data_IF_707399947512
#
_entry.id   IF_707399947512
#
_cell.length_a   1.000
_cell.length_b   1.000
_cell.length_c   1.000
_cell.angle_alpha   90.00
_cell.angle_beta   90.00
_cell.angle_gamma   90.00
#
_symmetry.space_group_name_H-M   'P 1'
#
loop_
_entity.id
_entity.type
_entity.pdbx_description
1 polymer ?
#
# COMPACT_ATOMS: atom_id res chain seq x y z
N UNK A 1 8.74 11.69 12.89
CA UNK A 1 8.21 12.46 12.12
C UNK A 1 7.06 13.17 12.71
N UNK A 2 6.74 15.03 12.61
CA UNK A 2 5.56 15.66 12.95
C UNK A 2 4.40 15.09 12.00
N UNK A 3 3.30 15.49 12.85
CA UNK A 3 2.05 15.22 12.13
C UNK A 3 1.49 15.78 10.82
N UNK A 4 2.04 17.62 10.68
CA UNK A 4 2.15 18.53 10.15
C UNK A 4 2.82 17.91 8.68
N UNK A 5 4.31 17.32 8.91
CA UNK A 5 5.16 16.96 7.34
C UNK A 5 4.34 15.44 6.87
N UNK A 6 3.47 14.66 7.49
CA UNK A 6 2.61 13.30 6.88
C UNK A 6 1.59 14.18 6.02
N UNK A 7 1.25 15.24 6.61
CA UNK A 7 0.13 15.51 6.01
C UNK A 7 0.34 16.38 4.79
N UNK A 8 2.10 17.11 4.19
CA UNK A 8 2.39 17.65 3.22
C UNK A 8 2.40 16.33 2.25
N UNK A 9 2.98 15.08 2.49
CA UNK A 9 3.39 14.12 1.93
C UNK A 9 2.09 13.96 0.47
N UNK A 10 2.16 13.67 -0.78
CA UNK A 10 1.34 13.36 -1.60
C UNK A 10 1.75 11.88 -2.26
N UNK A 11 1.10 11.58 -2.87
CA UNK A 11 1.64 9.98 -3.73
C UNK A 11 1.75 10.79 -5.34
N UNK A 12 2.94 10.50 -5.47
CA UNK A 12 2.92 11.09 -7.01
C UNK A 12 2.79 10.42 -8.08
N UNK A 13 3.08 8.88 -7.92
CA UNK A 13 2.95 7.85 -9.45
C UNK A 13 2.63 6.84 -8.29
N UNK A 14 2.04 5.83 -9.05
CA UNK A 14 1.35 4.49 -8.74
C UNK A 14 1.75 3.23 -10.31
N UNK A 15 2.45 2.33 -9.71
CA UNK A 15 3.15 1.07 -10.49
C UNK A 15 2.60 0.03 -10.19
N UNK A 16 1.77 -0.76 -10.95
CA UNK A 16 1.37 -1.88 -10.87
C UNK A 16 2.31 -2.93 -11.83
N UNK A 17 2.48 -3.27 -10.32
CA UNK A 17 3.86 -4.20 -10.24
C UNK A 17 3.37 -5.65 -10.55
N UNK A 18 3.57 -7.23 -11.55
CA UNK A 18 3.57 -8.39 -11.77
C UNK A 18 1.85 -8.87 -11.07
N UNK A 19 1.51 -9.78 -12.56
CA UNK A 19 0.40 -10.08 -11.98
C UNK A 19 0.64 -11.70 -12.76
N UNK A 20 -0.10 -12.36 -11.60
CA UNK A 20 0.28 -13.76 -11.66
C UNK A 20 -0.95 -14.18 -11.43
N UNK A 21 -1.01 -15.15 -12.05
CA UNK A 21 -2.75 -15.98 -11.51
C UNK A 21 -2.30 -17.75 -11.44
N UNK A 22 -2.54 -18.34 -10.35
CA UNK A 22 -2.62 -19.62 -10.24
C UNK A 22 -3.94 -19.94 -9.76
N UNK A 23 -3.93 -21.11 -10.29
CA UNK A 23 -5.28 -21.77 -9.55
C UNK A 23 -4.71 -22.80 -8.75
N UNK A 24 -5.44 -22.82 -7.45
CA UNK A 24 -5.24 -23.72 -6.63
C UNK A 24 -5.76 -25.26 -6.80
N UNK A 25 -5.88 -26.14 -5.45
CA UNK A 25 -6.06 -27.35 -6.02
C UNK A 25 -7.45 -27.81 -6.18
N UNK A 26 -8.20 -26.93 -5.45
CA UNK A 26 -9.38 -26.74 -5.32
C UNK A 26 -10.64 -26.08 -7.23
N UNK A 27 -9.28 -25.52 -8.21
CA UNK A 27 -9.92 -24.41 -9.04
C UNK A 27 -10.24 -23.30 -9.00
N UNK A 28 -10.35 -22.77 -7.96
CA UNK A 28 -10.43 -21.21 -7.42
C UNK A 28 -9.37 -20.44 -8.20
N UNK A 29 -9.33 -19.73 -9.15
CA UNK A 29 -8.08 -18.80 -9.17
C UNK A 29 -7.79 -17.75 -7.74
N UNK A 30 -7.04 -17.32 -7.44
CA UNK A 30 -6.06 -16.14 -7.07
C UNK A 30 -5.08 -15.43 -8.34
N UNK A 31 -5.50 -14.09 -7.74
CA UNK A 31 -4.27 -13.31 -8.51
C UNK A 31 -3.53 -12.23 -7.42
N UNK A 32 -2.87 -12.34 -8.28
CA UNK A 32 -1.09 -11.35 -7.03
C UNK A 32 -1.14 -10.52 -7.97
N UNK A 33 -1.24 -9.18 -6.76
CA UNK A 33 -0.79 -8.04 -7.64
C UNK A 33 -0.31 -7.33 -6.55
N UNK A 34 0.95 -6.28 -6.84
CA UNK A 34 1.53 -5.90 -6.28
C UNK A 34 1.46 -3.73 -6.61
N UNK A 35 1.25 -3.01 -5.93
CA UNK A 35 1.16 -1.76 -6.47
C UNK A 35 2.13 -0.83 -5.66
N UNK A 36 2.81 -0.23 -6.34
CA UNK A 36 3.86 0.80 -5.65
C UNK A 36 3.27 2.28 -5.27
N UNK A 37 2.90 2.58 -4.44
CA UNK A 37 2.77 3.98 -4.49
C UNK A 37 4.15 5.12 -4.20
N UNK A 38 4.19 5.86 -5.13
CA UNK A 38 5.32 6.48 -4.65
C UNK A 38 5.00 7.31 -4.13
N UNK A 39 5.97 8.33 -3.02
CA UNK A 39 5.58 9.43 -2.14
C UNK A 39 6.52 11.09 -2.70
N UNK A 40 5.98 11.35 -3.27
CA UNK A 40 6.51 12.95 -3.91
C UNK A 40 7.93 13.30 -2.83
N UNK A 41 7.81 12.77 -1.69
CA UNK A 41 8.80 13.32 -0.49
C UNK A 41 9.07 12.30 0.44
N UNK A 42 10.39 11.87 0.17
CA UNK A 42 10.94 10.79 1.21
C UNK A 42 10.55 11.07 2.75
N UNK A 43 10.23 9.67 3.34
CA UNK A 43 10.03 10.48 4.82
C UNK A 43 11.71 9.60 5.58
N UNK A 44 11.89 9.80 6.26
CA UNK A 44 12.81 8.83 7.45
C UNK A 44 12.27 8.40 8.81
N UNK A 45 11.89 7.05 8.84
CA UNK A 45 11.66 6.57 10.33
C UNK A 45 12.72 6.04 10.60
N UNK A 46 12.63 6.29 12.33
CA UNK A 46 13.82 6.06 13.61
C UNK A 46 13.28 4.80 13.94
N UNK A 47 13.89 3.78 14.09
CA UNK A 47 13.61 2.71 14.55
C UNK A 47 15.10 2.35 15.63
N UNK A 48 15.01 2.64 16.89
CA UNK A 48 16.42 2.97 18.09
C UNK A 48 17.35 3.67 17.02
N UNK A 49 18.30 2.97 16.84
CA UNK A 49 19.59 3.53 16.20
C UNK A 49 19.54 3.49 14.48
N UNK A 50 18.47 2.73 14.16
CA UNK A 50 18.88 2.71 12.52
C UNK A 50 17.75 3.77 12.23
N UNK A 51 18.05 3.91 10.80
CA UNK A 51 17.10 5.07 10.33
C UNK A 51 16.83 4.74 8.68
N UNK A 52 15.54 4.64 8.48
CA UNK A 52 15.24 3.67 7.61
C UNK A 52 14.23 4.90 6.35
N UNK A 53 14.75 5.66 5.23
CA UNK A 53 14.22 6.01 4.19
C UNK A 53 12.98 5.62 3.79
N UNK A 54 11.82 5.93 3.85
CA UNK A 54 10.86 5.30 3.10
C UNK A 54 10.19 6.64 2.18
N UNK A 55 9.99 6.26 0.59
CA UNK A 55 9.82 6.41 -0.46
C UNK A 55 9.10 5.94 -0.97
N UNK A 56 8.00 4.97 -0.79
CA UNK A 56 6.90 4.27 -1.43
C UNK A 56 6.26 3.86 -0.40
N UNK A 57 5.04 3.19 -0.91
CA UNK A 57 3.88 2.20 0.02
C UNK A 57 3.63 1.52 -1.05
N UNK A 58 3.99 0.00 -0.61
CA UNK A 58 3.72 -1.21 -1.35
C UNK A 58 2.64 -1.60 -0.92
N UNK A 59 1.64 -1.86 -1.50
CA UNK A 59 -0.18 -2.90 -1.73
C UNK A 59 0.56 -4.41 -2.80
N UNK A 60 0.49 -4.99 -1.37
CA UNK A 60 0.30 -6.74 -2.05
C UNK A 60 -1.26 -7.03 -1.87
N UNK A 61 -1.41 -7.67 -2.60
CA UNK A 61 -2.83 -8.58 -3.00
C UNK A 61 -1.93 -10.37 -3.08
N UNK A 62 -2.68 -10.84 -2.57
CA UNK A 62 -2.65 -12.18 -2.35
C UNK A 62 -3.79 -13.08 -1.77
N UNK A 63 -4.02 -14.58 -2.62
CA UNK A 63 -4.92 -14.67 -2.13
C UNK A 63 -6.17 -14.20 -1.98
N UNK A 64 -6.34 -12.41 -2.24
CA UNK A 64 -7.97 -12.34 -1.97
C UNK A 64 -7.67 -11.13 -0.66
N UNK A 65 -6.12 -10.91 0.14
CA UNK A 65 -5.81 -10.32 1.04
C UNK A 65 -5.11 -9.18 0.76
N UNK A 66 -5.72 -7.54 0.57
CA UNK A 66 -5.18 -6.82 0.54
C UNK A 66 -4.23 -6.20 1.49
N UNK A 67 -3.38 -5.86 1.82
CA UNK A 67 -1.88 -5.17 2.39
C UNK A 67 -1.12 -4.18 2.10
N UNK A 68 -0.82 -3.37 3.14
CA UNK A 68 -0.68 -1.96 2.68
C UNK A 68 0.60 -2.20 3.42
N UNK A 69 2.25 -2.04 3.24
CA UNK A 69 3.16 -1.91 3.84
C UNK A 69 4.37 -0.27 3.27
N UNK A 70 5.28 -0.32 4.22
CA UNK A 70 5.96 0.67 4.06
C UNK A 70 7.30 0.61 3.47
N UNK A 71 7.40 0.93 2.35
CA UNK A 71 8.78 0.38 1.31
C UNK A 71 9.91 1.82 1.12
N UNK A 72 11.27 1.42 0.68
CA UNK A 72 12.17 1.92 -0.27
C UNK A 72 12.04 1.12 -1.33
N UNK A 73 13.23 1.72 -2.12
CA UNK A 73 13.50 0.91 -3.44
C UNK A 73 14.38 -0.87 -3.29
N UNK A 74 14.76 -0.65 -1.80
CA UNK A 74 15.36 -1.79 -1.51
C UNK A 74 14.58 -3.26 -1.10
N UNK A 75 13.53 -2.60 0.35
CA UNK A 75 13.10 -3.29 0.87
C UNK A 75 11.58 -2.83 1.49
N UNK A 76 11.02 -3.96 1.41
CA UNK A 76 9.36 -3.54 2.16
C UNK A 76 9.62 -3.73 3.89
N UNK A 77 8.99 -3.07 4.45
CA UNK A 77 8.87 -2.82 5.87
C UNK A 77 7.15 -3.40 6.94
N UNK A 78 7.03 -4.59 6.96
CA UNK A 78 5.72 -4.86 7.22
C UNK A 78 6.24 -4.73 8.77
N UNK A 79 6.38 -5.04 9.47
CA UNK A 79 6.74 -4.88 11.11
C UNK A 79 6.41 -2.89 11.51
N UNK A 80 6.44 -1.54 10.07
CA UNK A 80 6.25 -0.07 10.60
C UNK A 80 4.80 -0.09 10.22
N UNK A 81 3.79 0.69 11.02
CA UNK A 81 2.59 0.82 10.92
C UNK A 81 2.37 2.30 10.20
N UNK A 82 1.66 1.60 9.20
CA UNK A 82 1.16 3.44 8.51
C UNK A 82 0.30 4.03 9.06
N UNK A 83 0.28 5.27 9.01
CA UNK A 83 -0.42 6.10 9.63
C UNK A 83 -2.04 6.42 8.48
N UNK A 84 -3.03 6.40 9.25
CA UNK A 84 -4.24 6.63 8.96
C UNK A 84 -4.41 7.74 7.83
N UNK A 85 -3.37 8.93 7.98
CA UNK A 85 -3.35 10.19 7.06
C UNK A 85 -2.78 9.30 5.56
N UNK A 86 -2.03 8.41 5.65
CA UNK A 86 -1.56 7.84 4.76
C UNK A 86 -2.10 6.99 3.87
N UNK A 87 -3.13 5.98 4.78
CA UNK A 87 -4.44 5.21 3.98
C UNK A 87 -4.83 6.48 3.29
N UNK A 88 -5.42 7.03 3.93
CA UNK A 88 -6.69 8.68 3.18
C UNK A 88 -6.12 8.79 1.84
N UNK A 89 -4.63 9.01 2.07
CA UNK A 89 -4.28 9.38 0.73
C UNK A 89 -3.79 8.47 -0.55
N UNK A 90 -4.18 6.72 0.07
CA UNK A 90 -3.90 5.86 -0.75
C UNK A 90 -5.72 5.79 -1.28
N UNK A 91 -6.33 5.99 -0.46
CA UNK A 91 -7.58 5.81 -0.78
C UNK A 91 -8.14 6.65 -1.84
N UNK A 92 -7.64 8.10 -1.50
CA UNK A 92 -7.96 8.86 -2.54
C UNK A 92 -7.47 8.80 -3.89
N UNK A 93 -6.15 8.15 -3.67
CA UNK A 93 -5.11 7.91 -4.97
C UNK A 93 -5.79 6.82 -5.80
N UNK A 94 -6.20 5.10 -5.14
CA UNK A 94 -6.67 4.47 -5.54
C UNK A 94 -7.99 4.44 -6.87
N UNK A 95 -8.81 5.45 -5.55
CA UNK A 95 -10.13 5.64 -6.26
C UNK A 95 -9.69 6.63 -8.00
N UNK A 96 -8.94 7.04 -8.07
CA UNK A 96 -8.73 7.76 -8.76
C UNK A 96 -7.61 6.53 -10.13
N UNK A 97 -7.08 6.13 -9.78
CA UNK A 97 -6.69 5.41 -11.02
C UNK A 97 -7.09 4.34 -11.00
N UNK A 98 -8.12 3.87 -10.35
CA UNK A 98 -9.68 2.86 -10.94
C UNK A 98 -10.60 3.19 -11.75
N UNK A 99 -10.55 4.65 -11.34
CA UNK A 99 -11.72 5.28 -12.34
C UNK A 99 -10.99 5.74 -13.80
N UNK A 100 -9.85 6.39 -13.98
CA UNK A 100 -9.34 7.01 -15.13
C UNK A 100 -7.80 6.31 -15.42
N UNK A 101 -6.99 5.43 -14.35
CA UNK A 101 -5.44 4.77 -14.70
C UNK A 101 -5.03 3.56 -14.59
N UNK A 102 -4.09 3.07 -13.66
CA UNK A 102 -3.22 2.05 -14.20
C UNK A 102 -4.39 1.08 -13.88
N UNK A 103 -4.83 1.57 -12.43
CA UNK A 103 -5.81 0.11 -11.64
C UNK A 103 -7.03 0.14 -11.81
N UNK A 104 -7.24 0.61 -13.59
CA UNK A 104 -8.70 0.28 -14.04
C UNK A 104 -9.15 -1.26 -13.81
N UNK A 105 -10.15 -1.23 -13.92
CA UNK A 105 -10.94 -3.10 -13.85
C UNK A 105 -10.12 -3.56 -12.46
N UNK A 106 -9.84 -3.02 -11.66
CA UNK A 106 -9.77 -3.74 -10.25
C UNK A 106 -10.29 -2.89 -9.38
N UNK A 107 -10.55 -3.75 -7.81
CA UNK A 107 -11.79 -3.26 -6.90
C UNK A 107 -10.53 -3.67 -5.62
N UNK A 108 -10.21 -2.37 -5.32
CA UNK A 108 -9.61 -2.46 -4.11
C UNK A 108 -9.65 -1.04 -2.64
N UNK A 109 -10.81 -0.70 -3.39
CA UNK A 109 -11.78 0.47 -2.68
C UNK A 109 -12.07 0.13 -1.54
N UNK A 110 -13.31 -0.98 -1.17
CA UNK A 110 -13.58 -1.58 -0.47
C UNK A 110 -12.47 -1.83 0.79
N UNK A 111 -11.54 -2.57 0.66
CA UNK A 111 -10.48 -3.37 1.22
C UNK A 111 -9.75 -1.99 2.10
N UNK A 112 -9.35 -1.10 1.17
CA UNK A 112 -8.48 0.44 1.90
C UNK A 112 -9.89 0.88 2.63
N UNK A 113 -11.11 0.75 2.14
CA UNK A 113 -12.38 1.82 2.94
C UNK A 113 -12.20 1.39 4.27
N UNK A 114 -12.20 -0.39 4.52
CA UNK A 114 -12.46 -1.05 5.90
C UNK A 114 -11.01 -0.81 6.79
N UNK A 115 -9.62 -0.34 6.08
CA UNK A 115 -8.86 -0.31 6.70
C UNK A 115 -8.69 1.13 7.46
N UNK A 116 -9.22 1.99 6.46
CA UNK A 116 -9.77 3.06 7.28
C UNK A 116 -10.62 3.13 8.50
N UNK A 117 -11.47 2.55 8.22
CA UNK A 117 -12.39 2.65 9.54
C UNK A 117 -11.46 1.53 10.57
N UNK A 118 -10.79 0.84 10.26
CA UNK A 118 -10.34 -0.02 11.56
C UNK A 118 -10.92 -1.10 11.62
N UNK A 119 -11.58 -1.47 10.53
CA UNK A 119 -12.05 -3.10 10.80
C UNK A 119 -11.24 -3.84 9.63
N UNK A 120 -9.63 -3.75 9.57
CA UNK A 120 -9.21 -4.28 8.92
C UNK A 120 -7.52 -4.07 9.19
N UNK A 121 -6.73 -4.79 9.50
CA UNK A 121 -5.48 -4.40 10.27
C UNK A 121 -4.92 -3.74 8.34
N UNK A 122 -3.61 -3.09 8.73
CA UNK A 122 -2.87 -2.31 7.39
C UNK A 122 -1.64 -3.57 6.93
N UNK A 123 -1.94 -4.44 7.60
CA UNK A 123 0.01 -5.53 7.42
C UNK A 123 -1.00 -6.65 8.15
N UNK A 124 -0.57 -7.70 7.83
CA UNK A 124 -0.63 -9.38 8.88
C UNK A 124 0.56 -9.04 10.04
N UNK A 125 0.33 -9.30 10.91
CA UNK A 125 1.15 -9.26 12.48
C UNK A 125 1.56 -10.39 12.08
N UNK A 126 3.17 -10.89 11.72
CA UNK A 126 3.82 -11.89 12.01
C UNK A 126 4.15 -12.02 13.09
#
# INVERSE_FOLDING_TARGET
MNKEDVKKIQIKEVFKNHLSCCSDPSGEYYTHCNVDFILDTSFVFKVFDIEVTIDRIKMNVDYGITELHLANEEKTYSSLPITKILIHKIYDRVLKEQKEGVLRGWVFDDDILEMLRGERETSSSC
#
